data_IF_926824034097
#
_entry.id   IF_926824034097
#
_cell.length_a   1.000
_cell.length_b   1.000
_cell.length_c   1.000
_cell.angle_alpha   90.00
_cell.angle_beta   90.00
_cell.angle_gamma   90.00
#
_symmetry.space_group_name_H-M   'P 1'
#
loop_
_entity.id
_entity.type
_entity.pdbx_description
1 polymer ?
#
# COMPACT_ATOMS: atom_id res chain seq x y z
N UNK A 1 -39.38 42.02 -5.05
CA UNK A 1 -38.52 42.45 -3.92
C UNK A 1 -37.01 41.57 -4.42
N UNK A 2 -35.94 42.49 -4.67
CA UNK A 2 -34.80 42.08 -5.31
C UNK A 2 -33.77 41.71 -3.77
N UNK A 3 -33.09 40.33 -4.09
CA UNK A 3 -31.96 40.08 -3.12
C UNK A 3 -31.13 41.08 -3.64
N UNK A 4 -30.17 41.22 -2.41
CA UNK A 4 -29.09 42.25 -1.90
C UNK A 4 -29.23 43.22 -1.31
N UNK A 5 -30.04 43.86 -0.90
CA UNK A 5 -30.16 45.70 0.32
C UNK A 5 -30.03 44.19 1.93
N UNK A 6 -28.97 45.54 2.31
CA UNK A 6 -28.96 45.12 3.95
C UNK A 6 -29.66 45.67 4.88
N UNK A 7 -30.78 44.30 4.89
CA UNK A 7 -32.16 44.28 6.06
C UNK A 7 -31.36 44.07 7.38
N UNK A 8 -31.79 44.75 8.29
CA UNK A 8 -31.36 44.76 9.86
C UNK A 8 -32.73 43.74 9.80
N UNK A 9 -31.89 42.13 10.56
CA UNK A 9 -32.94 41.11 11.14
C UNK A 9 -33.92 41.76 12.00
N UNK A 10 -35.58 41.33 12.46
CA UNK A 10 -35.89 41.91 13.01
C UNK A 10 -36.14 40.84 14.28
N UNK A 11 -35.34 39.75 14.56
CA UNK A 11 -35.00 39.00 15.79
C UNK A 11 -33.33 39.50 16.42
N UNK A 12 -33.62 39.28 17.82
CA UNK A 12 -32.21 39.19 18.28
C UNK A 12 -31.39 38.35 17.91
N UNK A 13 -29.86 38.32 18.56
CA UNK A 13 -29.26 37.31 18.22
C UNK A 13 -29.45 35.67 18.64
N UNK A 14 -30.16 36.07 20.31
CA UNK A 14 -30.45 34.92 20.91
C UNK A 14 -31.68 34.10 20.48
N UNK A 15 -32.74 34.75 19.95
CA UNK A 15 -33.76 34.05 19.36
C UNK A 15 -34.00 34.02 17.98
N UNK A 16 -32.72 34.26 17.20
CA UNK A 16 -32.71 34.27 15.99
C UNK A 16 -31.30 32.74 15.88
N UNK A 17 -30.87 32.56 16.50
CA UNK A 17 -30.04 31.14 16.67
C UNK A 17 -30.45 29.90 17.51
N UNK A 18 -31.55 30.72 18.71
CA UNK A 18 -32.46 29.35 18.37
C UNK A 18 -33.31 28.75 17.54
N UNK A 19 -33.85 29.79 16.86
CA UNK A 19 -35.03 29.61 15.51
C UNK A 19 -33.67 28.56 14.14
N UNK A 20 -32.82 29.14 14.38
CA UNK A 20 -31.36 28.53 13.45
C UNK A 20 -31.01 27.10 13.44
N UNK A 21 -31.19 26.85 15.17
CA UNK A 21 -30.82 25.40 15.70
C UNK A 21 -32.01 24.72 15.39
N UNK A 22 -33.28 25.22 15.67
CA UNK A 22 -34.29 24.15 15.77
C UNK A 22 -34.96 23.68 13.89
N UNK A 23 -34.40 24.75 12.79
CA UNK A 23 -35.15 25.00 11.70
C UNK A 23 -33.51 24.17 11.32
N UNK A 24 -32.44 23.99 11.38
CA UNK A 24 -31.20 23.52 11.18
C UNK A 24 -31.40 21.91 11.42
N UNK A 25 -32.28 21.23 12.82
CA UNK A 25 -32.34 20.31 13.52
C UNK A 25 -33.95 19.70 12.15
N UNK A 26 -34.87 19.91 12.62
CA UNK A 26 -35.83 19.87 11.43
C UNK A 26 -35.56 19.88 10.06
N UNK A 27 -35.24 20.53 9.36
CA UNK A 27 -34.27 20.61 8.14
C UNK A 27 -33.12 20.09 7.29
N UNK A 28 -32.55 19.37 8.99
CA UNK A 28 -31.33 18.85 8.09
C UNK A 28 -31.39 17.27 6.99
N UNK A 29 -32.02 16.66 7.30
CA UNK A 29 -32.58 15.76 6.17
C UNK A 29 -32.22 15.63 5.03
N UNK A 30 -33.31 17.19 4.81
CA UNK A 30 -33.78 17.94 3.24
C UNK A 30 -32.59 18.26 2.70
N UNK A 31 -32.04 19.39 3.89
CA UNK A 31 -31.11 19.91 3.21
C UNK A 31 -29.53 19.00 3.05
N UNK A 32 -29.23 18.26 3.66
CA UNK A 32 -27.96 16.93 3.21
C UNK A 32 -28.91 16.30 1.70
N UNK A 33 -29.84 15.92 1.73
CA UNK A 33 -30.39 15.47 0.79
C UNK A 33 -30.57 16.13 -0.80
N UNK A 34 -30.60 17.53 -0.52
CA UNK A 34 -30.35 18.64 -1.83
C UNK A 34 -29.28 18.66 -2.01
N UNK A 35 -28.55 19.09 -0.84
CA UNK A 35 -26.61 18.95 -0.88
C UNK A 35 -26.15 18.14 -1.92
N UNK A 36 -26.37 16.77 -1.52
CA UNK A 36 -26.32 15.73 -2.39
C UNK A 36 -26.71 15.48 -3.82
N UNK A 37 -27.62 16.04 -3.89
CA UNK A 37 -28.66 16.23 -4.94
C UNK A 37 -26.92 17.01 -6.23
N UNK A 38 -27.40 18.09 -5.88
CA UNK A 38 -26.50 19.19 -6.10
C UNK A 38 -25.25 18.95 -6.47
N UNK A 39 -24.29 18.15 -5.84
CA UNK A 39 -22.66 17.63 -5.36
C UNK A 39 -22.86 16.74 -6.82
N UNK A 40 -23.96 15.88 -7.16
CA UNK A 40 -23.92 14.78 -7.95
C UNK A 40 -24.31 15.36 -8.95
N UNK A 41 -25.46 16.30 -9.24
CA UNK A 41 -24.99 17.35 -10.62
C UNK A 41 -23.78 17.88 -11.20
N UNK A 42 -23.03 18.60 -10.32
CA UNK A 42 -21.64 19.18 -10.05
C UNK A 42 -20.86 18.33 -10.96
N UNK A 43 -20.67 17.20 -10.31
CA UNK A 43 -20.08 15.87 -10.30
C UNK A 43 -20.17 15.37 -11.98
N UNK A 44 -21.19 15.14 -12.34
CA UNK A 44 -21.70 14.72 -13.32
C UNK A 44 -21.08 15.76 -14.44
N UNK A 45 -21.59 17.10 -14.23
CA UNK A 45 -20.81 18.30 -15.40
C UNK A 45 -19.40 18.30 -15.24
N UNK A 46 -18.88 17.91 -14.34
CA UNK A 46 -17.60 17.71 -14.25
C UNK A 46 -16.45 16.56 -14.61
N UNK A 47 -17.70 15.70 -14.91
CA UNK A 47 -17.25 14.37 -15.62
C UNK A 47 -17.24 14.96 -17.01
N UNK A 48 -18.68 15.09 -17.24
CA UNK A 48 -18.30 15.44 -18.94
C UNK A 48 -17.51 16.26 -19.73
N UNK A 49 -16.65 17.31 -18.99
CA UNK A 49 -15.86 18.07 -19.43
C UNK A 49 -14.44 17.74 -19.15
N UNK A 50 -14.62 16.68 -18.01
CA UNK A 50 -12.71 16.21 -18.07
C UNK A 50 -13.20 15.12 -19.30
N UNK A 51 -14.31 14.40 -19.99
CA UNK A 51 -14.15 13.22 -20.69
C UNK A 51 -13.64 14.34 -21.89
N UNK A 52 -14.37 15.49 -22.53
CA UNK A 52 -14.14 16.66 -23.69
C UNK A 52 -12.85 16.75 -23.62
N UNK A 53 -11.72 16.95 -22.51
CA UNK A 53 -10.95 17.31 -22.16
C UNK A 53 -9.82 16.32 -22.81
N UNK A 54 -9.79 14.74 -22.09
CA UNK A 54 -9.17 14.07 -22.39
C UNK A 54 -9.16 13.60 -23.54
N UNK A 55 -10.41 13.52 -24.63
CA UNK A 55 -10.43 13.08 -26.23
C UNK A 55 -9.73 14.27 -26.83
N UNK A 56 -8.93 14.99 -26.65
CA UNK A 56 -8.60 15.46 -27.09
C UNK A 56 -6.80 15.80 -26.70
N UNK A 57 -6.80 15.74 -25.82
CA UNK A 57 -5.33 15.21 -25.03
C UNK A 57 -4.88 14.04 -25.23
N UNK A 58 -4.27 13.73 -26.21
CA UNK A 58 -3.29 12.16 -26.07
C UNK A 58 -2.73 12.16 -24.98
N UNK A 59 -1.88 10.89 -24.71
CA UNK A 59 -0.59 10.85 -23.93
C UNK A 59 0.76 11.59 -24.56
N UNK A 60 1.01 12.53 -23.50
CA UNK A 60 2.42 13.19 -24.20
C UNK A 60 3.72 12.15 -24.58
N UNK A 61 3.67 10.94 -24.01
CA UNK A 61 4.94 10.51 -24.59
C UNK A 61 4.90 9.48 -25.56
N UNK A 62 3.42 8.66 -25.61
CA UNK A 62 2.84 7.58 -26.33
C UNK A 62 2.28 7.80 -27.59
N UNK A 63 1.65 8.68 -27.13
CA UNK A 63 0.14 9.12 -28.25
C UNK A 63 -1.36 8.75 -27.56
N UNK A 64 -0.77 7.45 -26.76
CA UNK A 64 -2.48 6.77 -26.22
C UNK A 64 -3.47 7.43 -26.31
N UNK A 65 -4.71 7.17 -26.89
CA UNK A 65 -6.01 7.57 -26.93
C UNK A 65 -7.03 7.32 -25.95
N UNK A 66 -6.98 6.09 -25.54
CA UNK A 66 -8.01 5.59 -24.87
C UNK A 66 -8.09 5.69 -23.66
N UNK A 67 -9.08 6.69 -23.23
CA UNK A 67 -9.29 7.52 -22.08
C UNK A 67 -9.36 7.01 -20.78
N UNK A 68 -9.49 5.44 -21.04
CA UNK A 68 -9.62 4.51 -19.91
C UNK A 68 -7.86 4.51 -19.16
N UNK A 69 -7.54 4.67 -19.99
CA UNK A 69 -6.12 4.66 -19.19
C UNK A 69 -4.73 6.08 -19.09
N UNK A 70 -5.53 6.81 -19.43
CA UNK A 70 -4.94 8.13 -19.24
C UNK A 70 -5.23 9.17 -17.84
N UNK A 71 -3.68 9.12 -17.62
CA UNK A 71 -4.29 9.88 -16.14
C UNK A 71 -3.56 11.48 -16.20
N UNK A 72 -4.07 12.07 -15.38
CA UNK A 72 -2.81 13.48 -15.06
C UNK A 72 -1.90 13.42 -14.05
N UNK A 73 -1.02 13.49 -15.12
CA UNK A 73 0.57 13.47 -14.50
C UNK A 73 0.87 14.61 -13.85
N UNK A 74 1.15 15.07 -12.36
CA UNK A 74 1.39 16.86 -12.07
C UNK A 74 3.23 16.85 -12.27
N UNK A 75 3.38 18.02 -13.07
CA UNK A 75 4.74 18.47 -13.12
C UNK A 75 5.71 19.03 -11.86
N UNK A 76 4.96 19.59 -10.62
CA UNK A 76 5.01 19.68 -9.60
C UNK A 76 4.59 20.53 -8.13
N UNK A 77 4.89 20.22 -7.05
CA UNK A 77 4.20 21.12 -5.51
C UNK A 77 2.47 20.54 -5.39
N UNK A 78 2.71 19.43 -4.70
CA UNK A 78 0.72 19.02 -4.54
C UNK A 78 -0.01 19.47 -3.86
N UNK A 79 -1.46 19.96 -4.12
CA UNK A 79 -2.44 20.77 -3.56
C UNK A 79 -3.52 19.56 -3.39
N UNK A 80 -4.04 19.17 -4.18
CA UNK A 80 -4.74 17.74 -4.30
C UNK A 80 -4.58 17.15 -5.57
N UNK A 81 -4.99 15.60 -6.01
CA UNK A 81 -5.01 15.10 -7.52
C UNK A 81 -6.51 15.71 -7.68
N UNK A 82 -6.24 15.61 -9.21
CA UNK A 82 -7.61 16.39 -10.00
C UNK A 82 -8.04 14.87 -10.13
N UNK A 83 -8.69 13.67 -9.43
CA UNK A 83 -9.74 12.84 -9.40
C UNK A 83 -10.25 13.15 -7.60
N UNK A 84 -9.73 13.71 -6.98
CA UNK A 84 -10.17 13.73 -5.85
C UNK A 84 -10.84 15.43 -5.84
N UNK A 85 -10.22 16.33 -6.27
CA UNK A 85 -11.20 17.62 -6.98
C UNK A 85 -12.88 17.37 -7.53
N UNK A 86 -12.14 16.49 -8.30
CA UNK A 86 -13.75 16.05 -9.78
C UNK A 86 -14.86 15.45 -8.52
N UNK A 87 -14.18 14.76 -7.46
CA UNK A 87 -15.55 13.46 -6.93
C UNK A 87 -15.87 14.44 -5.52
N UNK A 88 -14.98 15.49 -5.17
CA UNK A 88 -15.78 16.29 -4.04
C UNK A 88 -16.70 17.79 -4.29
N UNK A 89 -16.70 17.52 -5.42
CA UNK A 89 -17.87 18.50 -6.05
C UNK A 89 -17.63 20.10 -6.42
N UNK A 90 -15.94 20.01 -6.12
CA UNK A 90 -15.66 21.92 -6.61
C UNK A 90 -16.05 22.25 -8.49
N UNK A 91 -15.94 23.56 -7.89
CA UNK A 91 -16.39 24.46 -9.26
C UNK A 91 -15.48 24.08 -10.35
N UNK A 92 -16.00 23.87 -11.48
CA UNK A 92 -14.78 24.04 -13.00
C UNK A 92 -13.76 24.74 -12.91
N UNK A 93 -13.87 25.70 -12.72
CA UNK A 93 -12.77 27.06 -12.57
C UNK A 93 -11.50 26.22 -11.95
N UNK A 94 -11.72 25.70 -10.28
CA UNK A 94 -10.72 25.51 -9.80
C UNK A 94 -10.30 23.45 -10.10
N UNK A 95 -11.09 23.59 -10.74
CA UNK A 95 -10.91 22.21 -12.11
C UNK A 95 -9.42 21.94 -12.85
N UNK A 96 -9.96 23.21 -13.91
CA UNK A 96 -9.03 23.67 -14.61
C UNK A 96 -7.51 24.42 -14.36
N UNK A 97 -7.96 24.80 -13.31
CA UNK A 97 -6.30 25.02 -12.89
C UNK A 97 -5.28 24.27 -12.34
N UNK A 98 -6.49 23.37 -12.01
CA UNK A 98 -5.25 21.96 -11.35
C UNK A 98 -5.40 21.36 -13.04
N UNK A 99 -5.98 21.44 -13.91
CA UNK A 99 -5.32 20.34 -14.83
C UNK A 99 -4.01 21.13 -15.74
N UNK A 100 -4.32 22.95 -15.31
CA UNK A 100 -2.89 23.15 -15.85
C UNK A 100 -1.93 23.36 -15.85
N UNK A 101 -2.00 22.82 -14.39
CA UNK A 101 -0.58 22.15 -13.72
C UNK A 101 0.06 20.62 -13.87
N UNK A 102 -1.40 20.06 -14.98
CA UNK A 102 -0.91 18.32 -14.96
C UNK A 102 -0.42 18.44 -16.74
N UNK A 103 0.13 17.45 -16.96
CA UNK A 103 0.50 16.41 -18.00
C UNK A 103 -0.41 15.16 -18.40
N UNK A 104 -1.33 14.98 -19.36
CA UNK A 104 -2.12 13.81 -19.74
C UNK A 104 -1.28 12.61 -20.18
N UNK A 105 -0.87 11.24 -19.36
CA UNK A 105 0.18 10.33 -19.51
C UNK A 105 -1.19 8.96 -19.19
N UNK A 106 -0.43 8.03 -20.21
CA UNK A 106 -1.37 6.48 -19.86
C UNK A 106 -0.64 6.24 -19.06
N UNK A 107 -1.12 4.93 -18.08
CA UNK A 107 -0.86 4.74 -16.78
C UNK A 107 0.92 3.81 -17.20
N UNK A 108 1.14 3.02 -18.04
CA UNK A 108 2.52 3.08 -18.55
C UNK A 108 3.42 4.11 -18.51
N UNK A 109 3.41 5.01 -19.09
CA UNK A 109 4.30 6.30 -19.34
C UNK A 109 4.45 7.14 -18.12
N UNK A 110 3.45 6.79 -17.34
CA UNK A 110 3.51 7.62 -16.17
C UNK A 110 4.48 6.76 -14.84
N UNK A 111 4.00 5.11 -14.95
CA UNK A 111 5.28 4.52 -14.47
C UNK A 111 6.41 4.76 -14.68
N UNK A 112 6.67 4.73 -15.57
CA UNK A 112 7.89 4.61 -16.28
C UNK A 112 9.30 6.00 -15.98
N UNK A 113 8.06 6.91 -16.09
CA UNK A 113 8.84 8.92 -15.31
C UNK A 113 9.11 7.98 -13.91
N UNK A 114 7.92 7.94 -13.37
CA UNK A 114 8.00 7.67 -11.69
C UNK A 114 8.88 6.95 -11.22
N UNK A 115 9.45 5.78 -12.14
CA UNK A 115 10.54 4.81 -11.36
C UNK A 115 12.06 5.75 -11.98
N UNK A 116 11.72 6.08 -12.96
CA UNK A 116 13.57 6.55 -13.87
C UNK A 116 13.24 7.74 -12.52
N UNK A 117 12.49 9.08 -11.96
CA UNK A 117 12.96 9.89 -11.32
C UNK A 117 12.85 9.54 -9.63
N UNK A 118 12.53 8.06 -9.09
CA UNK A 118 12.88 7.95 -7.87
C UNK A 118 14.04 6.85 -7.65
N UNK A 119 13.89 6.01 -8.39
CA UNK A 119 15.32 5.05 -8.58
C UNK A 119 16.32 4.72 -9.65
N UNK A 120 17.41 5.51 -9.80
CA UNK A 120 18.80 5.84 -10.53
C UNK A 120 19.36 4.65 -9.60
N UNK A 121 19.83 3.22 -11.22
CA UNK A 121 20.47 2.31 -10.88
C UNK A 121 20.79 2.11 -9.80
N UNK A 122 20.97 0.92 -9.34
CA UNK A 122 22.23 0.84 -7.95
C UNK A 122 22.52 -0.54 -8.11
N UNK A 123 23.95 -0.84 -7.98
CA UNK A 123 24.65 -1.93 -8.04
C UNK A 123 23.82 -3.26 -7.49
N UNK A 124 23.94 -3.98 -7.86
CA UNK A 124 23.84 -5.86 -7.47
C UNK A 124 24.94 -5.82 -5.93
N UNK A 125 24.04 -6.04 -4.65
CA UNK A 125 24.65 -6.89 -3.86
C UNK A 125 24.63 -8.32 -3.96
N UNK A 126 25.50 -8.88 -3.56
CA UNK A 126 24.85 -10.48 -3.60
C UNK A 126 24.42 -11.36 -2.23
N UNK A 127 23.90 -12.32 -2.43
CA UNK A 127 22.73 -12.77 -1.26
C UNK A 127 24.09 -13.71 -0.51
N UNK A 128 24.45 -13.99 0.68
CA UNK A 128 25.00 -14.89 1.85
C UNK A 128 23.79 -15.83 2.20
N UNK A 129 24.55 -16.99 1.65
CA UNK A 129 24.14 -18.87 2.02
C UNK A 129 22.94 -18.70 3.47
N UNK A 130 22.13 -19.41 3.27
CA UNK A 130 21.73 -19.98 4.52
C UNK A 130 22.27 -20.99 5.62
N UNK A 131 21.43 -20.92 6.56
CA UNK A 131 22.66 -21.84 8.18
C UNK A 131 21.13 -22.57 8.41
N UNK A 132 22.37 -23.34 8.46
CA UNK A 132 21.59 -24.94 8.35
C UNK A 132 20.89 -25.01 10.04
N UNK A 133 19.67 -25.67 9.95
CA UNK A 133 18.98 -26.14 11.41
C UNK A 133 19.86 -27.00 12.16
N UNK A 134 19.97 -26.78 13.10
CA UNK A 134 20.61 -27.84 14.28
C UNK A 134 19.30 -29.00 14.49
N UNK A 135 19.79 -30.59 14.74
CA UNK A 135 19.22 -31.44 15.71
C UNK A 135 18.90 -31.51 16.84
N UNK A 136 17.55 -31.65 17.50
CA UNK A 136 17.45 -32.22 18.69
C UNK A 136 18.43 -33.17 19.28
N UNK A 137 18.74 -32.86 20.05
CA UNK A 137 19.52 -33.88 21.26
C UNK A 137 19.03 -34.22 22.43
N UNK A 138 19.36 -35.72 22.59
CA UNK A 138 18.26 -36.23 23.92
C UNK A 138 19.11 -36.03 25.43
N UNK A 139 18.57 -36.15 26.70
CA UNK A 139 19.27 -35.92 28.06
C UNK A 139 19.19 -36.96 28.45
N UNK A 140 20.54 -37.33 29.34
CA UNK A 140 21.24 -38.37 29.72
C UNK A 140 20.84 -38.25 31.25
N UNK A 141 20.64 -39.23 31.81
CA UNK A 141 20.51 -39.58 33.25
C UNK A 141 21.12 -39.18 34.56
N UNK A 142 22.34 -39.15 34.32
CA UNK A 142 23.64 -38.73 35.22
C UNK A 142 23.06 -36.95 35.07
N UNK A 143 22.95 -36.45 34.15
CA UNK A 143 22.71 -34.91 34.01
C UNK A 143 21.46 -34.62 34.34
N UNK A 144 20.44 -35.40 35.30
CA UNK A 144 19.14 -35.56 35.92
C UNK A 144 19.33 -35.72 37.17
N UNK A 145 20.27 -36.18 37.90
CA UNK A 145 20.83 -36.35 39.03
C UNK A 145 22.10 -35.46 39.66
N UNK A 146 23.15 -35.05 38.78
CA UNK A 146 23.69 -34.32 39.35
C UNK A 146 22.99 -32.87 39.74
N UNK A 147 23.90 -31.85 41.25
CA UNK A 147 23.69 -30.79 41.71
C UNK A 147 24.74 -30.04 41.77
N UNK A 148 24.23 -28.59 41.17
CA UNK A 148 25.29 -27.59 41.03
C UNK A 148 25.02 -26.20 41.63
N UNK A 149 25.66 -25.76 42.00
CA UNK A 149 25.63 -24.53 42.34
C UNK A 149 25.61 -23.32 41.46
N UNK A 150 24.87 -22.63 41.40
CA UNK A 150 24.57 -21.47 40.78
C UNK A 150 25.18 -20.17 40.96
N UNK A 151 26.55 -19.55 39.85
CA UNK A 151 27.04 -18.71 40.61
C UNK A 151 26.29 -17.03 40.72
N UNK A 152 24.97 -16.89 40.50
CA UNK A 152 24.43 -15.66 40.44
C UNK A 152 23.60 -16.07 42.31
N UNK A 153 22.36 -16.42 41.89
CA UNK A 153 21.75 -16.85 43.01
C UNK A 153 22.17 -17.48 44.20
N UNK A 154 23.39 -18.63 44.00
CA UNK A 154 24.39 -19.19 45.03
C UNK A 154 23.38 -20.62 45.65
N UNK A 155 21.98 -20.76 45.01
CA UNK A 155 21.59 -21.82 45.30
C UNK A 155 21.79 -23.13 45.12
N UNK A 156 21.59 -24.46 45.46
CA UNK A 156 22.22 -25.91 44.91
C UNK A 156 20.90 -26.12 43.88
N UNK A 157 21.07 -26.39 42.88
CA UNK A 157 20.16 -26.78 41.80
C UNK A 157 20.32 -28.25 41.38
N UNK A 158 19.84 -29.31 40.87
CA UNK A 158 20.03 -29.77 40.06
C UNK A 158 20.15 -29.81 38.27
N UNK A 159 21.56 -30.23 37.65
CA UNK A 159 21.86 -30.03 36.33
C UNK A 159 21.08 -29.61 35.06
N UNK A 160 19.45 -29.98 35.50
CA UNK A 160 18.90 -30.13 34.55
C UNK A 160 18.23 -28.24 34.79
N UNK A 161 18.55 -27.87 35.82
CA UNK A 161 17.88 -26.58 35.98
C UNK A 161 19.48 -25.47 35.41
N UNK A 162 20.03 -26.03 34.70
CA UNK A 162 21.36 -24.94 33.89
C UNK A 162 20.96 -25.54 32.28
N UNK A 163 21.34 -24.43 32.18
CA UNK A 163 21.02 -24.49 30.19
C UNK A 163 22.21 -24.92 29.76
N UNK A 164 22.38 -25.69 28.82
CA UNK A 164 23.25 -26.40 28.02
C UNK A 164 24.13 -24.97 27.39
N UNK A 165 24.96 -25.48 27.29
CA UNK A 165 25.99 -24.82 26.77
C UNK A 165 26.48 -25.01 25.40
N UNK A 166 26.71 -26.50 25.20
CA UNK A 166 27.00 -27.21 24.22
C UNK A 166 25.98 -28.37 23.84
N UNK A 167 25.32 -28.42 22.60
CA UNK A 167 24.73 -29.83 22.46
C UNK A 167 25.18 -30.98 21.89
N UNK A 168 26.35 -30.66 21.63
CA UNK A 168 27.21 -31.53 20.95
C UNK A 168 28.00 -32.36 22.29
N UNK A 169 28.59 -31.28 23.23
CA UNK A 169 29.57 -31.45 24.02
C UNK A 169 28.99 -31.81 25.47
N UNK A 170 27.46 -32.18 25.75
CA UNK A 170 26.36 -31.94 26.69
C UNK A 170 26.87 -30.70 27.87
N UNK A 171 27.51 -30.33 27.28
CA UNK A 171 28.64 -29.29 28.95
C UNK A 171 27.03 -28.32 28.98
N UNK A 172 26.87 -27.91 30.30
CA UNK A 172 26.01 -26.77 31.02
C UNK A 172 26.75 -25.73 31.56
N UNK A 173 25.90 -24.70 31.65
CA UNK A 173 26.31 -22.86 31.70
C UNK A 173 26.22 -23.64 33.67
N UNK A 174 27.27 -22.60 34.10
CA UNK A 174 27.16 -22.10 35.85
C UNK A 174 26.17 -21.07 36.49
N UNK A 175 25.13 -20.81 35.52
CA UNK A 175 24.01 -20.15 35.75
C UNK A 175 22.45 -20.59 35.80
N UNK A 176 21.81 -20.78 36.97
CA UNK A 176 20.55 -21.82 36.43
C UNK A 176 19.35 -20.76 35.65
N UNK A 177 18.69 -21.54 34.99
CA UNK A 177 17.80 -21.12 34.16
C UNK A 177 16.80 -19.93 34.57
N UNK A 178 16.72 -19.71 35.81
CA UNK A 178 16.01 -18.28 35.90
C UNK A 178 17.08 -17.57 36.06
N UNK A 179 18.14 -17.34 36.43
CA UNK A 179 18.95 -16.17 36.40
C UNK A 179 19.93 -16.23 35.18
N UNK A 180 19.47 -17.20 34.05
CA UNK A 180 19.60 -16.49 33.08
C UNK A 180 19.32 -16.07 32.34
N UNK A 181 17.18 -16.34 32.85
CA UNK A 181 16.23 -15.81 32.09
C UNK A 181 16.28 -14.59 32.54
N UNK A 182 16.55 -14.04 34.12
CA UNK A 182 16.63 -12.15 34.48
C UNK A 182 17.99 -11.38 33.25
N UNK A 183 19.14 -12.24 33.70
CA UNK A 183 20.11 -11.93 32.56
C UNK A 183 19.77 -11.58 31.09
N UNK A 184 19.04 -12.61 30.52
CA UNK A 184 18.56 -12.38 28.91
C UNK A 184 17.62 -11.32 28.82
N UNK A 185 16.41 -10.95 29.79
CA UNK A 185 15.84 -9.99 29.90
C UNK A 185 16.12 -8.94 29.93
N UNK A 186 17.23 -8.56 30.43
CA UNK A 186 17.60 -7.45 30.92
C UNK A 186 18.70 -6.92 29.74
N UNK A 187 19.26 -7.65 29.18
CA UNK A 187 20.03 -8.00 28.21
C UNK A 187 19.62 -7.61 26.84
N UNK A 188 17.91 -8.06 26.36
CA UNK A 188 17.09 -7.97 25.61
C UNK A 188 16.39 -6.46 25.23
N UNK A 189 16.16 -6.07 26.54
CA UNK A 189 16.02 -4.69 27.14
C UNK A 189 16.72 -3.83 26.85
N UNK A 190 17.85 -4.24 26.79
CA UNK A 190 19.11 -2.93 26.53
C UNK A 190 19.21 -2.60 25.29
N UNK A 191 19.55 -4.24 24.23
CA UNK A 191 19.62 -3.99 23.19
C UNK A 191 18.71 -4.46 22.27
N UNK A 192 16.92 -4.08 22.46
CA UNK A 192 15.83 -3.92 21.93
C UNK A 192 16.03 -2.69 20.71
N UNK A 193 16.44 -1.62 21.04
CA UNK A 193 16.70 -0.26 19.53
C UNK A 193 17.76 -1.34 18.79
N UNK A 194 18.95 -1.70 19.01
CA UNK A 194 20.19 -2.17 18.30
C UNK A 194 19.27 -3.33 17.29
N UNK A 195 18.45 -4.43 17.87
CA UNK A 195 18.18 -5.92 17.28
C UNK A 195 17.26 -5.15 16.52
N UNK A 196 16.42 -4.46 16.90
CA UNK A 196 15.00 -3.60 15.86
C UNK A 196 15.33 -3.07 14.71
N UNK A 197 16.79 -1.89 15.03
CA UNK A 197 17.32 -1.61 13.21
C UNK A 197 18.24 -2.54 12.95
N UNK A 198 18.65 -3.57 13.51
CA UNK A 198 19.26 -4.89 12.69
C UNK A 198 18.41 -5.43 11.88
N UNK A 199 17.08 -5.73 12.42
CA UNK A 199 16.23 -6.56 12.11
C UNK A 199 15.49 -5.78 10.73
N UNK A 200 15.38 -4.47 11.02
CA UNK A 200 14.83 -3.76 10.52
C UNK A 200 15.90 -2.83 8.89
N UNK A 201 17.64 -3.46 8.81
CA UNK A 201 18.25 -3.43 7.58
C UNK A 201 18.48 -4.81 7.01
N UNK A 202 18.01 -5.82 8.04
CA UNK A 202 18.41 -7.49 6.95
C UNK A 202 16.83 -6.89 6.32
N UNK A 203 15.64 -6.85 7.12
CA UNK A 203 14.40 -6.88 5.55
C UNK A 203 14.48 -6.06 5.03
N UNK A 204 15.24 -4.91 5.02
CA UNK A 204 15.27 -4.18 3.86
C UNK A 204 16.10 -4.67 2.89
N UNK A 205 17.32 -5.43 2.91
CA UNK A 205 18.20 -6.49 2.08
C UNK A 205 17.50 -7.57 1.90
N UNK A 206 16.79 -8.30 2.38
CA UNK A 206 15.67 -9.28 1.77
C UNK A 206 14.78 -9.15 0.93
N UNK A 207 13.87 -7.86 1.38
CA UNK A 207 12.81 -7.43 0.34
C UNK A 207 13.86 -6.73 -1.27
N UNK A 208 14.76 -6.34 -0.81
CA UNK A 208 15.65 -6.35 -2.22
C UNK A 208 16.10 -7.46 -2.94
N UNK A 209 16.26 -8.18 -2.69
CA UNK A 209 16.80 -9.41 -3.04
C UNK A 209 15.54 -9.83 -3.75
N UNK A 210 14.38 -10.27 -2.66
CA UNK A 210 12.88 -10.32 -3.75
C UNK A 210 12.56 -9.52 -4.78
N UNK A 211 12.59 -8.44 -4.89
CA UNK A 211 12.16 -7.51 -5.67
C UNK A 211 12.92 -7.41 -6.90
N UNK A 212 14.49 -8.14 -6.82
CA UNK A 212 14.80 -8.35 -8.02
C UNK A 212 14.24 -9.70 -8.74
N UNK A 213 14.42 -10.44 -7.78
CA UNK A 213 13.78 -11.90 -8.21
C UNK A 213 12.27 -11.81 -9.15
N UNK A 214 11.72 -11.13 -8.55
CA UNK A 214 10.11 -10.58 -8.99
C UNK A 214 10.40 -10.01 -10.32
N UNK A 215 11.87 -9.12 -10.48
CA UNK A 215 11.48 -7.94 -11.65
C UNK A 215 12.12 -9.33 -12.86
N UNK A 216 13.16 -10.08 -12.54
CA UNK A 216 13.98 -11.44 -13.27
C UNK A 216 12.15 -12.31 -13.82
N UNK A 217 11.45 -12.37 -12.94
CA UNK A 217 10.32 -13.24 -13.15
C UNK A 217 9.27 -12.55 -14.66
N UNK A 218 9.39 -10.82 -14.06
CA UNK A 218 8.57 -10.14 -14.87
C UNK A 218 9.03 -10.22 -16.25
N UNK A 219 10.47 -9.61 -16.44
CA UNK A 219 11.46 -10.05 -17.29
C UNK A 219 10.89 -11.24 -18.94
N UNK A 220 10.70 -12.17 -17.90
CA UNK A 220 10.21 -13.53 -18.59
C UNK A 220 8.96 -13.70 -19.06
N UNK A 221 8.22 -12.85 -18.50
CA UNK A 221 6.29 -12.96 -18.96
C UNK A 221 6.54 -11.35 -19.20
N UNK A 222 6.43 -11.56 -20.41
CA UNK A 222 5.58 -10.10 -20.94
C UNK A 222 3.84 -10.24 -20.83
N UNK A 223 3.27 -8.98 -20.99
CA UNK A 223 1.65 -8.69 -20.83
C UNK A 223 0.71 -9.94 -21.88
N UNK A 224 -0.01 -10.76 -21.16
CA UNK A 224 -0.71 -11.46 -21.38
C UNK A 224 -1.66 -10.91 -22.10
N UNK A 225 -1.96 -10.12 -22.46
CA UNK A 225 -2.88 -9.18 -23.66
C UNK A 225 -2.54 -8.12 -24.63
N UNK A 226 -1.28 -7.97 -24.84
CA UNK A 226 -0.28 -6.52 -25.36
C UNK A 226 0.51 -7.29 -25.35
N UNK A 227 1.23 -8.14 -24.99
CA UNK A 227 2.92 -8.36 -25.37
C UNK A 227 3.50 -7.26 -24.97
N UNK A 228 3.46 -6.33 -24.14
CA UNK A 228 4.46 -5.50 -22.97
C UNK A 228 5.55 -6.07 -22.05
N UNK A 229 7.11 -6.25 -22.73
CA UNK A 229 7.36 -6.95 -21.99
C UNK A 229 8.67 -6.05 -20.99
N UNK A 230 8.27 -5.13 -20.86
CA UNK A 230 8.82 -3.91 -19.89
C UNK A 230 8.23 -3.87 -18.26
N UNK A 231 9.47 -4.70 -17.31
CA UNK A 231 8.97 -4.98 -16.03
C UNK A 231 8.53 -3.50 -15.55
N UNK A 232 8.32 -2.44 -15.65
CA UNK A 232 8.37 -1.24 -14.76
C UNK A 232 6.98 -1.25 -15.01
N UNK A 233 6.79 -1.47 -16.09
CA UNK A 233 4.79 -1.45 -16.51
C UNK A 233 4.09 -2.84 -16.13
N UNK A 234 5.03 -3.64 -15.46
CA UNK A 234 3.68 -4.85 -15.58
C UNK A 234 3.40 -5.37 -13.86
N UNK A 235 2.16 -5.80 -13.91
CA UNK A 235 1.77 -6.14 -12.50
C UNK A 235 1.15 -7.76 -12.66
N UNK A 236 1.08 -8.26 -11.41
CA UNK A 236 0.77 -9.34 -10.98
C UNK A 236 -0.97 -9.06 -11.20
N UNK A 237 -1.98 -9.52 -12.18
CA UNK A 237 -3.43 -9.07 -11.85
C UNK A 237 -4.10 -10.67 -11.71
N UNK A 238 -4.52 -10.74 -10.26
CA UNK A 238 -4.98 -11.60 -9.48
C UNK A 238 -6.31 -12.05 -10.04
N UNK A 239 -7.17 -13.70 -10.41
CA UNK A 239 -8.27 -13.96 -10.98
C UNK A 239 -8.69 -14.82 -9.92
N UNK A 240 -8.33 -14.89 -8.59
CA UNK A 240 -9.14 -15.62 -7.67
C UNK A 240 -8.65 -14.92 -5.87
N UNK A 241 -9.54 -15.26 -5.32
CA UNK A 241 -9.44 -14.96 -3.89
C UNK A 241 -7.78 -15.06 -3.53
N UNK A 242 -7.34 -13.63 -3.05
CA UNK A 242 -5.62 -13.68 -2.40
C UNK A 242 -5.17 -13.84 -0.97
N UNK A 243 -4.50 -14.22 -0.22
CA UNK A 243 -4.19 -13.98 0.53
C UNK A 243 -3.21 -12.53 0.97
N UNK A 244 -2.48 -11.95 0.30
CA UNK A 244 -1.95 -10.75 0.20
C UNK A 244 -1.77 -10.38 -0.92
N UNK A 245 -1.32 -8.98 -1.63
CA UNK A 245 -0.37 -8.02 -2.84
C UNK A 245 1.17 -8.96 -3.18
N UNK A 246 1.59 -9.31 -3.93
CA UNK A 246 2.77 -9.91 -4.15
C UNK A 246 3.77 -9.04 -4.02
N UNK A 247 3.09 -7.79 -3.69
CA UNK A 247 4.51 -6.42 -3.57
C UNK A 247 4.27 -6.16 -2.20
N UNK A 248 3.43 -6.66 -1.47
CA UNK A 248 3.53 -6.44 0.02
C UNK A 248 3.84 -7.82 0.38
N UNK A 249 3.74 -9.14 0.29
CA UNK A 249 4.90 -10.22 0.43
C UNK A 249 6.51 -9.79 0.20
N UNK A 250 6.73 -9.16 -0.76
CA UNK A 250 7.96 -8.68 -1.18
C UNK A 250 8.01 -7.88 -0.14
N UNK A 251 7.68 -6.63 0.26
CA UNK A 251 7.67 -5.54 1.51
C UNK A 251 7.95 -6.19 2.87
N UNK A 252 7.35 -7.36 3.00
CA UNK A 252 7.23 -7.65 4.51
C UNK A 252 8.66 -9.09 4.64
N UNK A 253 9.21 -9.19 3.72
CA UNK A 253 9.94 -10.50 3.28
C UNK A 253 9.82 -11.74 4.00
N UNK A 254 8.11 -11.88 2.66
CA UNK A 254 7.76 -13.55 2.59
C UNK A 254 9.02 -13.94 2.27
N UNK A 255 8.79 -15.41 2.63
CA UNK A 255 10.18 -16.52 1.81
C UNK A 255 9.47 -17.10 0.53
N UNK A 256 10.23 -16.63 -0.23
CA UNK A 256 9.98 -17.23 -1.76
C UNK A 256 9.35 -18.00 -2.29
N UNK A 257 8.75 -19.46 -1.25
CA UNK A 257 7.74 -20.05 -1.94
C UNK A 257 6.53 -19.42 -1.84
N UNK A 258 6.17 -18.62 -0.40
CA UNK A 258 5.01 -18.12 -0.54
C UNK A 258 4.49 -17.35 -1.59
N UNK A 259 5.44 -16.45 -1.97
CA UNK A 259 5.60 -15.61 -3.06
C UNK A 259 4.93 -16.42 -4.39
N UNK A 260 6.05 -17.32 -4.65
CA UNK A 260 5.86 -18.15 -6.10
C UNK A 260 4.38 -18.65 -5.62
N UNK A 261 3.68 -19.56 -5.34
CA UNK A 261 2.20 -19.41 -4.74
C UNK A 261 1.50 -18.83 -4.86
N UNK A 262 1.59 -17.34 -4.58
CA UNK A 262 0.51 -16.38 -4.68
C UNK A 262 0.53 -15.94 -6.83
N UNK A 263 2.07 -16.25 -6.91
CA UNK A 263 2.68 -15.28 -8.32
C UNK A 263 1.41 -16.59 -9.18
N UNK A 264 1.20 -17.77 -8.49
CA UNK A 264 0.74 -19.05 -9.65
C UNK A 264 -0.68 -18.78 -9.60
N UNK A 265 -1.28 -17.57 -9.06
CA UNK A 265 -2.46 -16.94 -8.66
C UNK A 265 -2.81 -16.35 -9.65
N UNK A 266 -2.06 -15.43 -9.92
CA UNK A 266 -1.90 -14.26 -10.95
C UNK A 266 -1.53 -14.63 -12.49
N UNK A 267 -2.01 -13.54 -13.82
CA UNK A 267 -1.60 -13.31 -14.45
C UNK A 267 -0.52 -11.77 -14.75
N UNK A 268 0.16 -12.41 -15.60
CA UNK A 268 0.93 -10.88 -15.68
C UNK A 268 0.26 -9.69 -16.28
N UNK A 269 0.27 -8.65 -16.31
CA UNK A 269 -0.47 -8.08 -17.25
C UNK A 269 -0.15 -6.47 -17.35
N UNK A 270 0.35 -5.03 -17.94
CA UNK A 270 0.59 -3.90 -18.28
C UNK A 270 -0.43 -3.34 -17.19
N UNK A 271 -0.22 -2.24 -17.21
CA UNK A 271 -0.90 -1.43 -16.04
C UNK A 271 -1.79 -0.93 -17.03
N UNK A 272 -1.82 -0.57 -18.38
CA UNK A 272 -3.00 -0.08 -19.09
C UNK A 272 -3.92 -0.83 -19.72
N UNK A 273 -3.56 -2.71 -19.88
CA UNK A 273 -4.11 -4.07 -19.76
C UNK A 273 -5.39 -4.00 -18.76
N UNK A 274 -4.82 -3.69 -17.72
CA UNK A 274 -4.72 -3.85 -16.11
C UNK A 274 -6.28 -3.02 -15.84
N UNK A 275 -6.09 -1.45 -16.20
CA UNK A 275 -7.42 -0.80 -16.16
C UNK A 275 -8.11 -0.89 -17.12
N UNK A 276 -8.03 -1.41 -18.45
CA UNK A 276 -8.99 -2.26 -19.79
C UNK A 276 -9.88 -2.98 -18.71
N UNK A 277 -9.05 -4.03 -18.56
CA UNK A 277 -9.92 -5.61 -17.66
C UNK A 277 -10.82 -4.78 -16.75
N UNK A 278 -9.94 -3.99 -15.27
CA UNK A 278 -10.82 -3.78 -14.69
C UNK A 278 -12.39 -3.08 -14.82
N UNK A 279 -12.08 -2.45 -16.32
CA UNK A 279 -13.14 -1.03 -16.66
C UNK A 279 -14.13 -2.27 -17.58
N UNK A 280 -13.62 -3.31 -17.84
CA UNK A 280 -14.66 -4.35 -18.28
C UNK A 280 -15.87 -4.94 -16.90
N UNK A 281 -14.69 -5.68 -16.25
CA UNK A 281 -15.14 -6.15 -15.17
C UNK A 281 -15.87 -5.42 -14.05
N UNK A 282 -16.24 -3.88 -14.00
CA UNK A 282 -17.28 -3.35 -13.20
C UNK A 282 -16.94 -3.40 -11.76
N UNK A 283 -15.73 -3.77 -11.17
CA UNK A 283 -15.49 -4.25 -9.46
C UNK A 283 -14.67 -2.89 -8.67
N UNK A 284 -14.16 -2.24 -9.19
CA UNK A 284 -13.94 -0.86 -8.50
C UNK A 284 -13.34 -0.26 -9.79
N UNK A 285 -13.87 1.40 -9.25
CA UNK A 285 -13.18 2.74 -9.93
C UNK A 285 -12.35 3.95 -9.73
N UNK A 286 -11.36 4.02 -9.43
CA UNK A 286 -10.66 5.35 -9.09
C UNK A 286 -11.33 6.01 -10.32
N UNK A 287 -12.18 6.72 -10.16
CA UNK A 287 -13.05 7.95 -10.83
C UNK A 287 -13.21 8.19 -12.28
N UNK A 288 -12.93 7.34 -13.30
CA UNK A 288 -12.69 7.94 -14.84
C UNK A 288 -13.56 6.86 -15.31
N UNK A 289 -13.77 5.83 -15.09
CA UNK A 289 -14.26 5.00 -16.14
C UNK A 289 -16.00 4.38 -16.11
N UNK A 290 -16.80 5.28 -15.13
CA UNK A 290 -17.98 4.98 -14.97
C UNK A 290 -18.75 5.79 -16.13
N UNK A 291 -17.62 6.57 -17.28
CA UNK A 291 -17.89 7.81 -17.99
C UNK A 291 -18.59 7.09 -19.30
N UNK A 292 -17.54 5.68 -19.79
CA UNK A 292 -18.33 4.61 -20.95
C UNK A 292 -19.34 4.62 -21.05
N UNK A 293 -19.92 4.25 -19.84
CA UNK A 293 -21.69 3.21 -19.55
C UNK A 293 -22.54 4.46 -19.59
N UNK A 294 -22.34 5.80 -20.38
CA UNK A 294 -23.24 6.58 -20.75
C UNK A 294 -23.70 7.00 -21.93
N UNK A 295 -23.49 6.57 -22.89
CA UNK A 295 -23.48 6.73 -24.24
C UNK A 295 -23.76 5.07 -24.75
N UNK A 296 -24.03 4.34 -24.34
CA UNK A 296 -24.58 3.26 -24.83
C UNK A 296 -25.82 3.10 -24.44
N UNK A 297 -26.77 3.47 -25.47
CA UNK A 297 -28.24 3.56 -25.49
C UNK A 297 -28.56 1.83 -25.38
N UNK A 298 -29.07 1.34 -24.53
CA UNK A 298 -29.49 -0.12 -24.23
C UNK A 298 -30.43 -0.58 -25.53
N UNK A 299 -29.47 -1.60 -26.70
CA UNK A 299 -30.08 -2.01 -27.48
C UNK A 299 -30.90 -3.33 -26.83
#
# INVERSE_FOLDING_TARGET
MRRGEPKLQTWCRECFAAYGREYYRKNRDAQKSRLMRNVAATQTENRRRIIEYLGTHPCVDCGELDIVVLEFDHLDHKIADVSAYASSGRTWSRIKTEIEKCEVRCANCHRRKTRATLFPARKAVEPQTAVARSRAAQITLDAALALRTCRVCKEVKPLTEFPLRSLALQTRQWICLLCQRTYTKDWYDRNRKRRIAAARVRRVREASILQRRIRDYLGDHPCVDCGESDPDVLDFDHLRDKRDNVSRLAHVAASWDVILAEIAKCEVRCANCHRRRTAKNGRYYRTLATIARIDEPAR
#
